data_IF_864441557819
#
_entry.id   IF_864441557819
#
_cell.length_a   1.000
_cell.length_b   1.000
_cell.length_c   1.000
_cell.angle_alpha   90.00
_cell.angle_beta   90.00
_cell.angle_gamma   90.00
#
_symmetry.space_group_name_H-M   'P 1'
#
loop_
_entity.id
_entity.type
_entity.pdbx_description
1 polymer ?
#
# COMPACT_ATOMS: atom_id res chain seq x y z
N UNK A 1 -14.98 26.46 12.09
CA UNK A 1 -14.48 25.13 12.59
C UNK A 1 -14.61 24.27 11.51
N UNK A 2 -15.06 24.17 10.32
CA UNK A 2 -14.93 23.28 9.54
C UNK A 2 -13.70 23.36 7.99
N UNK A 3 -13.17 24.21 7.90
CA UNK A 3 -12.01 24.02 7.08
C UNK A 3 -10.85 23.67 7.28
N UNK A 4 -10.69 23.67 9.00
CA UNK A 4 -8.80 23.49 9.41
C UNK A 4 -8.99 21.54 9.26
N UNK A 5 -9.95 20.92 9.44
CA UNK A 5 -10.12 19.67 9.38
C UNK A 5 -9.91 19.12 7.59
N UNK A 6 -9.80 19.88 6.71
CA UNK A 6 -9.56 19.12 5.74
C UNK A 6 -8.25 19.54 5.07
N UNK A 7 -7.42 20.71 6.16
CA UNK A 7 -6.05 20.72 5.27
C UNK A 7 -5.14 19.38 6.65
N UNK A 8 -5.31 19.26 7.78
CA UNK A 8 -5.14 17.93 8.43
C UNK A 8 -5.40 16.84 7.47
N UNK A 9 -6.18 16.13 7.11
CA UNK A 9 -6.53 15.54 6.21
C UNK A 9 -5.84 15.20 4.86
N UNK A 10 -5.62 16.27 4.39
CA UNK A 10 -4.38 16.23 2.82
C UNK A 10 -2.78 15.95 3.60
N UNK A 11 -2.29 16.92 4.54
CA UNK A 11 -1.16 16.81 5.07
C UNK A 11 -0.60 15.96 6.26
N UNK A 12 -1.83 14.39 6.71
CA UNK A 12 -1.75 13.53 7.27
C UNK A 12 -0.97 12.40 6.88
N UNK A 13 -0.81 12.30 5.89
CA UNK A 13 0.48 11.55 5.11
C UNK A 13 1.80 12.32 5.72
N UNK A 14 1.78 13.52 5.52
CA UNK A 14 3.24 13.48 5.78
C UNK A 14 3.69 13.84 7.17
N UNK A 15 2.47 14.09 8.06
CA UNK A 15 2.60 13.84 9.64
C UNK A 15 2.87 12.74 9.75
N UNK A 16 1.95 11.53 9.64
CA UNK A 16 2.37 9.99 10.02
C UNK A 16 3.83 9.56 9.23
N UNK A 17 4.21 10.15 8.59
CA UNK A 17 5.51 9.82 7.78
C UNK A 17 6.47 10.19 8.73
N UNK A 18 6.34 11.56 9.38
CA UNK A 18 7.49 11.83 10.14
C UNK A 18 7.40 11.24 11.60
N UNK A 19 6.47 10.56 12.10
CA UNK A 19 6.22 9.65 13.09
C UNK A 19 6.87 8.07 13.04
N UNK A 20 6.65 7.95 11.59
CA UNK A 20 7.03 6.75 11.32
C UNK A 20 9.02 6.65 11.53
N UNK A 21 9.73 8.05 11.35
CA UNK A 21 10.72 7.61 11.27
C UNK A 21 11.91 7.81 12.31
N UNK A 22 10.91 8.07 13.79
CA UNK A 22 11.35 7.42 14.78
C UNK A 22 11.38 6.27 15.33
N UNK A 23 10.51 5.56 15.08
CA UNK A 23 10.02 4.53 15.58
C UNK A 23 10.45 3.39 14.73
N UNK A 24 11.07 1.95 14.72
CA UNK A 24 11.31 1.57 13.63
C UNK A 24 9.87 0.47 12.70
N UNK A 25 9.06 1.75 12.14
CA UNK A 25 7.45 1.24 12.04
C UNK A 25 7.97 2.03 10.54
N UNK A 26 8.37 1.18 9.50
CA UNK A 26 9.37 1.33 8.07
C UNK A 26 8.37 0.50 6.90
N UNK A 27 7.76 0.97 6.29
CA UNK A 27 6.90 -0.24 5.39
C UNK A 27 7.84 -0.66 4.68
N UNK A 28 8.61 -0.32 3.94
CA UNK A 28 9.62 -1.13 3.13
C UNK A 28 9.88 -2.45 3.86
N UNK A 29 10.49 -2.17 5.21
CA UNK A 29 10.60 -3.76 5.86
C UNK A 29 9.71 -4.45 6.23
N UNK A 30 8.73 -4.12 6.14
CA UNK A 30 7.02 -4.91 6.42
C UNK A 30 6.98 -5.95 4.91
N UNK A 31 7.23 -5.07 3.98
CA UNK A 31 7.26 -5.28 2.55
C UNK A 31 8.50 -6.59 2.47
N UNK A 32 9.57 -6.60 2.52
CA UNK A 32 10.86 -6.92 2.63
C UNK A 32 10.63 -8.42 3.57
N UNK A 33 10.21 -7.98 4.87
CA UNK A 33 9.56 -9.67 5.59
C UNK A 33 8.29 -10.42 4.77
N UNK A 34 7.86 -9.70 4.49
CA UNK A 34 6.52 -10.18 3.61
C UNK A 34 6.75 -11.24 2.27
N UNK A 35 7.60 -10.65 1.48
CA UNK A 35 8.29 -11.42 0.44
C UNK A 35 9.42 -12.32 0.80
N UNK A 36 10.14 -12.25 2.31
CA UNK A 36 11.11 -13.28 2.56
C UNK A 36 10.14 -14.66 3.34
N UNK A 37 8.75 -14.10 3.67
CA UNK A 37 7.45 -15.02 4.23
C UNK A 37 7.00 -15.47 3.13
N UNK A 38 6.64 -15.22 2.22
CA UNK A 38 6.25 -15.39 0.82
C UNK A 38 6.40 -16.65 -0.08
N UNK A 39 8.52 -16.63 -0.40
CA UNK A 39 9.63 -17.23 -0.62
C UNK A 39 9.58 -18.73 0.40
N UNK A 40 9.31 -18.34 1.46
CA UNK A 40 9.35 -19.84 2.45
C UNK A 40 7.56 -20.58 2.48
N UNK A 41 6.83 -19.91 1.45
CA UNK A 41 5.47 -20.43 1.55
C UNK A 41 4.63 -19.96 3.01
N UNK A 42 5.23 -19.18 3.45
CA UNK A 42 3.91 -18.94 4.96
C UNK A 42 2.90 -17.62 4.84
N UNK A 43 2.16 -18.20 3.58
CA UNK A 43 1.30 -16.82 2.83
C UNK A 43 0.76 -16.16 3.99
N UNK A 44 -0.02 -16.90 5.05
CA UNK A 44 -1.15 -15.80 6.23
C UNK A 44 0.33 -14.61 6.32
N UNK A 45 1.29 -15.43 6.68
CA UNK A 45 2.22 -14.18 8.09
C UNK A 45 2.59 -13.15 6.36
N UNK A 46 2.76 -13.92 5.21
CA UNK A 46 3.21 -12.86 4.32
C UNK A 46 2.43 -11.74 3.98
N UNK A 47 1.06 -12.19 4.06
CA UNK A 47 -0.47 -11.42 3.76
C UNK A 47 -0.34 -10.20 5.14
N UNK A 48 -0.38 -10.79 5.82
CA UNK A 48 -0.24 -9.55 7.35
C UNK A 48 0.78 -8.75 7.67
N UNK A 49 2.21 -9.15 6.96
CA UNK A 49 3.55 -7.95 7.24
C UNK A 49 2.76 -7.07 5.35
N UNK A 50 2.65 -7.68 3.97
CA UNK A 50 2.23 -6.40 3.08
C UNK A 50 0.90 -5.76 4.13
N UNK A 51 0.08 -6.08 4.35
CA UNK A 51 -1.01 -5.11 5.22
C UNK A 51 -0.53 -4.28 6.54
N UNK A 52 0.31 -4.57 7.21
CA UNK A 52 1.13 -3.72 7.84
C UNK A 52 1.98 -2.83 7.51
N UNK A 53 2.69 -3.06 5.85
CA UNK A 53 3.49 -2.21 4.95
C UNK A 53 1.89 -0.61 4.69
N UNK A 54 0.92 -1.40 4.44
CA UNK A 54 -0.21 -0.70 4.00
C UNK A 54 -0.75 -0.04 4.67
N UNK A 55 -0.69 -0.44 6.05
CA UNK A 55 -1.53 0.45 7.37
C UNK A 55 -0.88 1.60 7.18
N UNK A 56 0.79 0.89 7.26
CA UNK A 56 2.02 2.62 7.96
C UNK A 56 2.09 3.64 6.63
N UNK A 57 2.02 3.09 5.59
CA UNK A 57 2.11 4.08 4.50
C UNK A 57 0.86 3.38 3.41
N UNK A 58 -0.17 3.88 3.28
CA UNK A 58 -1.09 3.28 2.27
C UNK A 58 -1.19 3.84 1.37
N UNK A 59 -0.07 4.40 0.59
CA UNK A 59 0.23 4.83 -0.97
C UNK A 59 1.03 4.44 -1.32
N UNK A 60 1.53 3.15 -0.43
CA UNK A 60 3.16 2.35 -0.60
C UNK A 60 2.94 1.39 -1.78
N UNK A 61 2.65 1.39 -3.04
CA UNK A 61 2.28 0.77 -3.87
C UNK A 61 3.02 -0.46 -4.09
N UNK A 62 4.54 -0.69 -3.83
CA UNK A 62 4.62 -1.74 -4.01
C UNK A 62 4.54 -2.96 -3.02
N UNK A 63 3.76 -2.62 -1.82
CA UNK A 63 3.13 -3.71 -0.94
C UNK A 63 1.78 -3.68 -1.34
N UNK A 64 1.05 -2.79 -2.46
CA UNK A 64 -0.28 -3.44 -3.03
C UNK A 64 0.39 -4.81 -4.23
N UNK A 65 1.25 -4.27 -5.00
CA UNK A 65 1.72 -5.24 -6.58
C UNK A 65 2.42 -6.36 -5.75
N UNK A 66 3.52 -6.68 -4.28
CA UNK A 66 3.84 -8.37 -4.04
C UNK A 66 2.69 -8.74 -3.12
N UNK A 67 1.48 -7.96 -2.92
CA UNK A 67 0.33 -8.71 -1.94
C UNK A 67 -0.48 -9.31 -2.98
N UNK A 68 -0.62 -8.47 -4.59
CA UNK A 68 -1.59 -8.88 -5.22
C UNK A 68 -0.61 -10.16 -5.80
N UNK A 69 0.25 -10.05 -6.43
CA UNK A 69 1.00 -10.91 -6.88
C UNK A 69 1.22 -12.25 -6.10
N UNK A 70 1.07 -12.34 -4.74
CA UNK A 70 0.92 -13.84 -3.99
C UNK A 70 -0.88 -14.16 -3.76
N UNK A 71 -1.54 -13.16 -4.13
CA UNK A 71 -3.03 -13.99 -4.76
C UNK A 71 -3.24 -14.96 -6.09
N UNK A 72 -2.14 -14.08 -7.16
CA UNK A 72 -1.98 -14.81 -7.87
C UNK A 72 -1.62 -16.18 -8.22
N UNK A 73 -0.44 -15.99 -7.14
CA UNK A 73 0.63 -17.36 -6.77
C UNK A 73 -0.74 -18.31 -6.25
N UNK A 74 -1.74 -17.83 -5.54
CA UNK A 74 -2.60 -18.83 -5.08
C UNK A 74 -3.83 -19.25 -5.67
N UNK A 75 -4.21 -18.72 -6.84
CA UNK A 75 -5.30 -18.65 -7.77
C UNK A 75 -6.04 -18.24 -7.42
N UNK A 76 -6.21 -16.77 -6.24
CA UNK A 76 -7.11 -16.11 -5.97
C UNK A 76 -7.45 -14.59 -6.82
N UNK A 77 -7.91 -14.82 -8.45
CA UNK A 77 -7.49 -13.81 -9.26
C UNK A 77 -8.31 -12.94 -8.88
N UNK A 78 -9.67 -12.75 -8.48
CA UNK A 78 -10.23 -11.49 -8.10
C UNK A 78 -9.90 -10.43 -7.55
N UNK A 79 -9.03 -11.20 -6.15
CA UNK A 79 -8.68 -10.23 -4.77
C UNK A 79 -7.60 -9.58 -5.52
N UNK A 80 -6.69 -10.39 -6.39
CA UNK A 80 -5.17 -9.87 -7.02
C UNK A 80 -5.39 -8.87 -8.03
N UNK A 81 -6.56 -9.14 -8.46
CA UNK A 81 -6.89 -7.89 -9.56
C UNK A 81 -7.64 -6.17 -8.59
N UNK A 82 -8.26 -6.67 -8.07
CA UNK A 82 -8.62 -5.44 -6.39
C UNK A 82 -7.78 -5.22 -6.33
N UNK A 83 -6.18 -5.50 -5.92
CA UNK A 83 -4.57 -4.87 -5.65
C UNK A 83 -4.22 -4.55 -6.31
N UNK A 84 -4.03 -5.24 -8.03
CA UNK A 84 -3.24 -4.35 -8.72
C UNK A 84 -3.85 -2.98 -8.86
N UNK A 85 -5.12 -2.69 -8.97
CA UNK A 85 -5.74 -2.05 -9.50
C UNK A 85 -5.48 -0.83 -8.68
N UNK A 86 -5.48 -1.10 -6.98
CA UNK A 86 -4.60 0.36 -5.78
C UNK A 86 -3.56 0.35 -5.97
N UNK A 87 -2.51 -0.54 -6.51
CA UNK A 87 -1.01 -0.36 -6.67
C UNK A 87 -0.96 0.76 -7.66
N UNK A 88 -1.85 0.65 -8.88
CA UNK A 88 -1.48 1.68 -10.13
C UNK A 88 -2.05 2.67 -9.80
N UNK A 89 -3.14 2.61 -9.15
CA UNK A 89 -3.85 3.89 -8.34
C UNK A 89 -2.68 4.98 -7.91
N UNK A 90 -2.42 4.00 -6.76
CA UNK A 90 -0.91 5.10 -5.84
C UNK A 90 0.35 5.19 -6.70
N UNK A 91 0.77 3.94 -7.56
CA UNK A 91 1.99 4.62 -8.59
C UNK A 91 1.63 5.68 -9.55
N UNK A 92 0.41 6.21 -10.09
CA UNK A 92 -0.08 7.16 -10.27
C UNK A 92 -0.27 8.53 -9.64
N UNK A 93 -0.39 8.50 -8.62
CA UNK A 93 0.01 9.50 -7.38
C UNK A 93 0.88 10.32 -6.99
N UNK A 94 2.25 9.33 -7.69
CA UNK A 94 3.03 9.62 -7.33
C UNK A 94 4.44 10.27 -8.26
N UNK A 95 3.23 10.26 -9.72
CA UNK A 95 3.71 10.88 -10.76
C UNK A 95 2.78 11.62 -11.49
N UNK A 96 1.74 12.07 -10.74
CA UNK A 96 0.87 13.25 -10.91
C UNK A 96 -0.49 13.17 -12.22
N UNK A 97 -1.65 13.37 -11.87
CA UNK A 97 -2.82 13.55 -12.30
C UNK A 97 -3.82 12.45 -13.33
N UNK A 98 -4.69 12.16 -12.76
CA UNK A 98 -5.74 11.13 -13.74
C UNK A 98 -6.85 12.10 -13.45
N UNK A 99 -6.77 12.93 -14.16
CA UNK A 99 -7.94 13.81 -14.13
C UNK A 99 -8.71 13.56 -15.72
N UNK A 100 -8.66 12.40 -16.12
CA UNK A 100 -9.30 12.31 -17.50
C UNK A 100 -9.62 10.65 -17.68
N UNK A 101 -9.81 9.78 -16.55
CA UNK A 101 -10.01 8.17 -17.16
C UNK A 101 -11.56 8.16 -17.10
N UNK A 102 -12.39 9.07 -16.53
CA UNK A 102 -13.41 8.87 -16.12
C UNK A 102 -14.91 9.71 -16.97
N UNK A 103 -14.44 10.04 -17.71
CA UNK A 103 -15.68 10.10 -19.08
C UNK A 103 -14.94 9.96 -20.25
N UNK A 104 -15.65 8.76 -20.66
CA UNK A 104 -17.36 8.67 -21.70
C UNK A 104 -17.44 6.97 -21.16
#
# INVERSE_FOLDING_TARGET
MKFINKAIALNSNHFQAYLNKGAVINPYAYNNKAEILRKLEKYELALEAYNKAIEIDPNYSDAYFNKSKLFDELGNYEVALEAYDRALTYRHDDDLDYSDIYII
#
